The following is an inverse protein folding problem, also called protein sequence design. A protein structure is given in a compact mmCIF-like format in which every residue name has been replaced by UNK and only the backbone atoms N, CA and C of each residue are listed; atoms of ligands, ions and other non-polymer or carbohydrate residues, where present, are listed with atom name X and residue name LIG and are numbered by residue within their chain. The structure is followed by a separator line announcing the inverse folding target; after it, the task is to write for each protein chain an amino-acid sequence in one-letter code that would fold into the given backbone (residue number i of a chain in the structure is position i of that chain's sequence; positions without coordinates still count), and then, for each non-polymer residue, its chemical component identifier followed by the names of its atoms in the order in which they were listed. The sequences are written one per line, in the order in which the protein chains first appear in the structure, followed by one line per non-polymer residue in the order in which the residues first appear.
data_IF_699683792284
#
_entry.id   IF_699683792284
#
_cell.length_a   1.000
_cell.length_b   1.000
_cell.length_c   1.000
_cell.angle_alpha   90.00
_cell.angle_beta   90.00
_cell.angle_gamma   90.00
#
_symmetry.space_group_name_H-M   'P 1'
#
loop_
_entity.id
_entity.type
_entity.pdbx_description
1 polymer ?
#
# COMPACT_ATOMS: atom_id res chain seq x y z
N UNK A 1 -44.00 -12.82 14.99
CA UNK A 1 -43.99 -12.65 13.69
C UNK A 1 -42.74 -12.38 13.49
N UNK A 2 -41.26 -13.11 13.45
CA UNK A 2 -39.80 -12.23 13.50
C UNK A 2 -39.06 -12.91 12.55
N UNK A 3 -38.50 -12.51 11.50
CA UNK A 3 -38.05 -12.52 10.46
C UNK A 3 -36.67 -13.41 10.93
N UNK A 4 -36.31 -14.88 10.56
CA UNK A 4 -35.57 -15.62 10.99
C UNK A 4 -34.20 -14.97 9.79
N UNK A 5 -33.05 -15.05 10.20
CA UNK A 5 -31.95 -14.83 9.34
C UNK A 5 -31.68 -16.22 9.22
N UNK A 6 -31.55 -16.27 7.82
CA UNK A 6 -31.17 -17.78 6.97
C UNK A 6 -29.63 -17.20 6.62
N UNK A 7 -28.55 -17.54 7.77
CA UNK A 7 -27.27 -17.58 7.28
C UNK A 7 -27.23 -18.32 5.34
N UNK A 8 -26.50 -17.35 4.79
CA UNK A 8 -26.49 -18.00 3.43
C UNK A 8 -24.81 -19.00 3.67
N UNK A 9 -25.03 -19.91 3.80
CA UNK A 9 -23.69 -20.83 3.49
C UNK A 9 -23.46 -20.79 2.07
N UNK A 10 -22.15 -20.61 1.52
CA UNK A 10 -21.45 -20.43 0.06
C UNK A 10 -20.51 -21.47 0.64
N UNK A 11 -20.41 -22.69 0.86
CA UNK A 11 -19.60 -23.44 0.81
C UNK A 11 -19.38 -24.98 -0.21
N UNK A 12 -19.51 -24.05 -1.45
CA UNK A 12 -18.30 -24.91 -2.16
C UNK A 12 -17.05 -24.98 -2.21
N UNK A 13 -16.93 -25.79 -1.05
CA UNK A 13 -15.08 -25.94 -0.88
C UNK A 13 -14.10 -25.05 -0.97
N UNK A 14 -13.75 -24.41 -0.17
CA UNK A 14 -12.36 -24.16 0.68
C UNK A 14 -12.83 -23.44 2.09
N UNK A 15 -12.40 -24.36 3.12
CA UNK A 15 -12.22 -24.10 4.51
C UNK A 15 -11.81 -23.03 4.70
N UNK A 16 -12.09 -22.29 5.26
CA UNK A 16 -11.42 -21.20 6.35
C UNK A 16 -12.03 -21.59 7.84
N UNK A 17 -11.40 -21.76 8.53
CA UNK A 17 -11.47 -22.16 10.14
C UNK A 17 -10.07 -21.27 10.92
N UNK A 18 -11.06 -20.27 11.89
CA UNK A 18 -10.16 -19.29 12.62
C UNK A 18 -10.41 -19.80 14.05
N UNK A 19 -9.46 -20.52 14.37
CA UNK A 19 -9.45 -21.00 16.06
C UNK A 19 -9.45 -22.49 16.92
N UNK A 20 -8.59 -22.61 16.64
CA UNK A 20 -7.99 -23.49 17.77
C UNK A 20 -8.83 -24.81 18.30
N UNK A 21 -8.07 -25.72 17.96
CA UNK A 21 -7.04 -26.93 18.67
C UNK A 21 -6.09 -28.06 18.27
N UNK A 22 -5.15 -28.30 18.61
CA UNK A 22 -4.51 -29.56 18.62
C UNK A 22 -4.31 -30.00 17.06
N UNK A 23 -3.35 -29.54 16.83
CA UNK A 23 -2.87 -30.14 15.32
C UNK A 23 -1.05 -29.04 14.51
N UNK A 24 -0.34 -30.10 14.13
CA UNK A 24 1.05 -29.35 14.05
C UNK A 24 1.14 -28.21 13.72
N UNK A 25 2.03 -27.91 14.10
CA UNK A 25 1.78 -25.94 13.62
C UNK A 25 1.74 -25.57 12.07
N UNK A 26 1.32 -24.77 11.46
CA UNK A 26 1.08 -23.67 10.18
C UNK A 26 2.35 -23.94 9.46
N UNK A 27 3.08 -23.62 10.93
CA UNK A 27 4.46 -22.97 10.40
C UNK A 27 5.24 -23.85 9.92
N UNK A 28 5.25 -25.30 9.82
CA UNK A 28 5.95 -26.61 8.31
C UNK A 28 5.18 -26.35 7.48
N UNK A 29 3.91 -25.79 6.85
CA UNK A 29 3.30 -25.85 5.60
C UNK A 29 3.41 -24.54 4.81
N UNK A 30 4.17 -23.72 5.72
CA UNK A 30 4.69 -22.30 5.00
C UNK A 30 5.55 -22.63 4.62
N UNK A 31 6.76 -23.22 4.34
CA UNK A 31 8.15 -22.56 3.26
C UNK A 31 7.82 -22.04 2.23
N UNK A 32 6.73 -21.13 1.92
CA UNK A 32 7.05 -20.21 0.73
C UNK A 32 8.63 -19.42 1.17
N UNK A 33 9.13 -19.69 0.35
CA UNK A 33 10.54 -19.47 0.15
C UNK A 33 10.53 -17.97 -0.21
N UNK A 34 10.21 -16.90 0.28
CA UNK A 34 10.97 -15.60 0.48
C UNK A 34 11.96 -15.63 0.62
N UNK A 35 13.05 -16.16 0.10
CA UNK A 35 14.60 -15.91 -0.30
C UNK A 35 14.66 -14.63 -1.31
N UNK A 36 14.31 -13.32 -0.97
CA UNK A 36 14.95 -12.02 -1.12
C UNK A 36 15.61 -12.47 0.12
N UNK A 37 17.06 -12.42 -0.14
CA UNK A 37 18.18 -11.84 0.68
C UNK A 37 18.10 -10.71 1.12
N UNK A 38 17.44 -10.44 2.04
CA UNK A 38 17.81 -9.00 2.78
C UNK A 38 19.07 -8.59 3.44
N UNK A 39 20.28 -8.59 2.55
CA UNK A 39 21.22 -8.22 2.86
C UNK A 39 21.42 -7.14 4.26
N UNK A 40 21.79 -8.13 5.43
CA UNK A 40 21.68 -7.27 6.91
C UNK A 40 21.96 -5.38 6.55
N UNK A 41 21.06 -5.08 6.50
CA UNK A 41 21.57 -3.89 6.61
C UNK A 41 20.16 -2.36 7.36
N UNK A 42 20.97 -2.14 8.19
CA UNK A 42 20.11 -1.39 9.28
C UNK A 42 19.04 -0.49 9.28
N UNK A 43 17.48 -1.16 9.73
CA UNK A 43 16.81 0.04 10.02
C UNK A 43 16.57 1.06 10.53
N UNK A 44 16.32 2.02 9.66
CA UNK A 44 16.47 3.04 10.70
C UNK A 44 15.63 3.56 11.61
N UNK A 45 14.46 3.04 10.92
CA UNK A 45 13.14 3.03 12.18
C UNK A 45 12.07 1.46 12.58
N UNK A 46 12.38 1.70 13.80
CA UNK A 46 11.42 0.35 14.36
C UNK A 46 9.65 0.87 14.95
N UNK A 47 8.91 0.73 14.85
CA UNK A 47 7.83 1.38 15.46
C UNK A 47 6.87 -0.10 16.37
N UNK A 48 6.58 -0.19 17.68
CA UNK A 48 5.62 -0.97 17.76
C UNK A 48 3.98 -0.39 18.16
N UNK A 49 3.51 -1.34 18.12
CA UNK A 49 1.97 -0.99 18.43
C UNK A 49 1.66 -0.27 20.24
N UNK A 50 1.23 0.31 19.83
CA UNK A 50 1.14 1.47 21.10
C UNK A 50 0.31 0.56 22.09
N UNK A 51 -0.45 -0.47 22.04
CA UNK A 51 -0.86 -1.42 23.75
C UNK A 51 0.11 -3.01 22.93
N UNK A 52 0.38 -2.86 24.90
CA UNK A 52 0.79 -4.07 25.21
C UNK A 52 0.15 -4.66 26.29
N UNK A 53 -0.50 -5.92 26.27
CA UNK A 53 -0.93 -6.89 25.41
C UNK A 53 -1.33 -5.82 24.46
N UNK A 54 -1.92 -6.76 23.00
CA UNK A 54 -2.65 -6.16 22.02
C UNK A 54 -4.29 -6.03 22.54
N UNK A 55 -4.93 -5.52 22.05
CA UNK A 55 -6.58 -5.68 22.44
C UNK A 55 -6.96 -7.03 22.60
N UNK A 56 -6.66 -7.52 21.37
CA UNK A 56 -7.01 -9.23 20.78
C UNK A 56 -6.60 -10.55 21.17
N UNK A 57 -5.12 -9.77 23.03
CA UNK A 57 -4.67 -10.65 23.06
C UNK A 57 -3.57 -11.97 22.35
N UNK A 58 -4.23 -11.98 21.30
CA UNK A 58 -3.11 -12.71 19.99
C UNK A 58 -1.54 -11.83 19.66
N UNK A 59 -0.70 -12.65 20.13
CA UNK A 59 0.79 -12.34 19.66
C UNK A 59 1.16 -11.18 20.13
N UNK A 60 2.65 -11.32 20.56
CA UNK A 60 3.64 -9.89 20.74
C UNK A 60 3.18 -9.30 19.82
N UNK A 61 3.24 -7.79 20.33
CA UNK A 61 2.98 -6.50 19.35
C UNK A 61 3.68 -6.67 18.09
N UNK A 62 3.00 -6.22 16.71
CA UNK A 62 3.67 -6.33 16.12
C UNK A 62 4.03 -5.00 15.71
N UNK A 63 5.31 -5.27 14.79
CA UNK A 63 6.93 -4.66 14.90
C UNK A 63 6.96 -4.24 13.25
N UNK A 64 6.81 -2.82 13.12
CA UNK A 64 6.76 -2.42 11.91
C UNK A 64 8.40 -2.03 11.64
N UNK A 65 9.25 -2.23 10.27
CA UNK A 65 10.89 -1.85 10.20
C UNK A 65 10.67 -0.82 9.08
N UNK A 66 11.28 0.51 9.03
CA UNK A 66 11.10 0.79 7.81
C UNK A 66 12.75 1.05 7.17
N UNK A 67 13.36 1.40 6.34
CA UNK A 67 14.53 1.93 5.93
C UNK A 67 14.12 3.38 5.13
N UNK A 68 13.37 3.61 4.46
CA UNK A 68 13.11 4.71 3.42
C UNK A 68 11.29 5.25 3.56
N UNK A 69 11.04 6.07 3.86
CA UNK A 69 9.74 6.97 3.70
C UNK A 69 9.74 7.78 3.18
N UNK A 70 9.08 8.32 1.85
CA UNK A 70 9.06 9.14 0.85
C UNK A 70 8.67 10.80 1.64
N UNK A 71 7.89 10.77 2.84
CA UNK A 71 8.21 11.98 3.63
C UNK A 71 9.11 12.45 4.19
N UNK A 72 10.25 11.65 4.52
CA UNK A 72 11.47 12.41 5.12
C UNK A 72 12.78 12.28 3.92
N UNK A 73 12.71 11.37 2.93
CA UNK A 73 13.02 11.74 1.31
C UNK A 73 12.42 13.27 1.06
N UNK A 74 11.23 13.40 0.99
CA UNK A 74 11.04 15.07 0.15
C UNK A 74 11.62 16.19 1.03
N UNK A 75 11.30 15.77 2.43
CA UNK A 75 11.83 17.31 3.63
C UNK A 75 13.61 17.32 2.93
N UNK A 76 14.17 16.88 2.40
CA UNK A 76 15.86 16.73 2.06
C UNK A 76 16.26 18.04 1.26
N UNK A 77 17.17 18.69 1.62
CA UNK A 77 17.28 20.02 0.81
C UNK A 77 17.76 19.73 -0.48
N UNK A 78 18.55 18.68 -0.53
CA UNK A 78 18.44 18.42 -2.20
C UNK A 78 17.51 17.63 -3.00
N UNK A 79 16.71 16.86 -2.63
CA UNK A 79 15.51 16.90 -3.24
C UNK A 79 14.65 18.40 -3.25
N UNK A 80 14.20 19.19 -2.31
CA UNK A 80 13.37 20.45 -2.41
C UNK A 80 14.30 20.99 -3.68
N UNK A 81 15.64 21.35 -3.55
CA UNK A 81 16.52 22.40 -4.85
C UNK A 81 15.95 21.44 -5.81
N UNK A 82 16.35 20.11 -5.97
CA UNK A 82 16.15 19.46 -7.59
C UNK A 82 14.73 19.23 -8.07
N UNK A 83 13.62 19.59 -7.47
CA UNK A 83 12.30 20.15 -7.42
C UNK A 83 12.38 21.26 -7.96
N UNK A 84 13.07 22.45 -7.57
CA UNK A 84 12.86 24.15 -8.12
C UNK A 84 13.35 23.97 -9.62
N UNK A 85 13.94 23.43 -9.51
CA UNK A 85 14.82 23.77 -11.55
C UNK A 85 13.69 23.61 -12.86
N UNK A 86 13.43 21.99 -12.51
CA UNK A 86 11.94 21.86 -13.41
C UNK A 86 11.06 21.93 -13.24
N UNK A 87 10.38 22.69 -12.22
CA UNK A 87 9.23 23.46 -11.72
C UNK A 87 9.14 24.38 -12.57
N UNK A 88 10.68 25.57 -12.62
CA UNK A 88 10.36 26.74 -13.19
C UNK A 88 11.05 26.60 -14.99
N UNK A 89 11.24 25.64 -15.52
CA UNK A 89 11.89 25.12 -16.70
C UNK A 89 10.82 25.17 -17.42
N UNK A 90 9.33 23.94 -16.91
CA UNK A 90 8.56 23.95 -17.51
C UNK A 90 7.11 24.60 -17.20
N UNK A 91 7.01 26.07 -15.70
CA UNK A 91 6.19 26.47 -15.11
C UNK A 91 4.78 25.36 -14.71
N UNK A 92 5.57 24.79 -13.66
CA UNK A 92 4.55 23.69 -13.65
C UNK A 92 3.60 24.50 -12.53
N UNK A 93 2.37 23.82 -12.70
CA UNK A 93 1.15 24.64 -11.95
C UNK A 93 1.49 23.92 -10.33
N UNK A 94 1.77 22.90 -9.89
CA UNK A 94 1.94 22.21 -8.43
C UNK A 94 2.69 23.55 -8.15
N UNK A 95 3.85 24.48 -8.19
CA UNK A 95 4.65 25.20 -7.13
C UNK A 95 5.93 24.18 -7.15
N UNK A 96 6.42 25.34 -5.85
CA UNK A 96 7.89 24.76 -5.17
C UNK A 96 7.30 23.41 -3.95
N UNK A 97 7.92 22.88 -3.85
CA UNK A 97 8.22 21.65 -3.02
C UNK A 97 7.85 21.79 -1.49
N UNK A 98 8.60 23.10 -1.41
CA UNK A 98 8.63 23.74 0.06
C UNK A 98 7.18 24.29 0.28
N UNK A 99 6.57 24.89 -0.40
CA UNK A 99 5.34 25.01 -0.28
C UNK A 99 4.08 24.36 -0.54
N UNK A 100 4.44 23.22 -0.34
CA UNK A 100 3.38 22.06 -0.39
C UNK A 100 3.33 21.26 1.01
N UNK A 101 2.11 21.18 1.30
CA UNK A 101 2.15 20.41 2.68
C UNK A 101 2.72 18.73 2.55
N UNK A 102 3.69 18.51 3.04
CA UNK A 102 4.85 17.02 2.38
C UNK A 102 4.51 16.21 3.15
N UNK A 103 3.47 16.11 4.46
CA UNK A 103 3.15 15.32 4.87
C UNK A 103 1.87 14.83 4.84
N UNK A 104 0.59 15.65 4.46
CA UNK A 104 -0.44 15.54 4.00
C UNK A 104 0.04 14.99 2.70
N UNK A 105 0.57 14.87 1.14
CA UNK A 105 1.05 14.47 -0.04
C UNK A 105 1.66 13.18 0.33
N UNK A 106 2.40 12.80 1.26
CA UNK A 106 3.35 11.65 0.91
C UNK A 106 2.99 10.92 2.64
N UNK A 107 2.07 10.55 3.33
CA UNK A 107 2.19 10.19 4.36
C UNK A 107 1.14 9.19 3.71
N UNK A 108 0.23 9.80 2.64
CA UNK A 108 -0.30 8.06 2.32
C UNK A 108 0.42 7.34 1.49
N UNK A 109 1.06 7.85 0.86
CA UNK A 109 1.98 7.09 -0.09
C UNK A 109 3.08 5.90 1.20
N UNK A 110 3.68 6.80 1.98
CA UNK A 110 4.44 5.70 2.98
C UNK A 110 3.54 4.66 3.61
N UNK A 111 2.38 5.21 4.04
CA UNK A 111 1.21 3.89 4.48
C UNK A 111 1.01 2.87 3.50
N UNK A 112 0.85 2.92 2.83
CA UNK A 112 0.26 2.05 1.05
C UNK A 112 1.84 1.33 0.97
N UNK A 113 2.88 2.14 1.06
CA UNK A 113 3.89 1.10 0.57
C UNK A 113 4.85 -0.10 1.85
N UNK A 114 4.11 0.28 3.15
CA UNK A 114 4.42 -0.17 4.19
C UNK A 114 3.55 -1.44 4.01
N UNK A 115 2.35 -1.22 3.49
CA UNK A 115 1.68 -2.13 3.66
C UNK A 115 1.63 -3.44 2.49
N UNK A 116 0.72 -4.77 3.20
CA UNK A 116 0.71 -5.80 1.66
C UNK A 116 -0.11 -5.33 1.09
N UNK A 117 0.38 -6.22 0.15
CA UNK A 117 -0.77 -5.78 -1.10
C UNK A 117 -2.12 -6.30 -0.57
N UNK A 118 -2.60 -5.55 -1.07
CA UNK A 118 -4.30 -5.70 -0.84
C UNK A 118 -4.93 -6.31 -1.97
N UNK A 119 -5.28 -7.81 -2.54
CA UNK A 119 -5.58 -8.56 -3.76
C UNK A 119 -7.56 -8.23 -3.52
N UNK A 120 -8.24 -7.82 -3.98
CA UNK A 120 -9.79 -7.98 -3.84
C UNK A 120 -10.13 -8.63 -4.74
N UNK A 121 -11.30 -9.26 -4.77
CA UNK A 121 -11.98 -10.29 -5.72
C UNK A 121 -12.46 -9.37 -6.31
N UNK A 122 -13.54 -8.91 -8.18
CA UNK A 122 -14.27 -8.92 -8.60
C UNK A 122 -15.42 -10.08 -9.01
N UNK A 123 -14.95 -11.14 -8.57
CA UNK A 123 -16.12 -11.77 -8.88
C UNK A 123 -17.88 -11.53 -8.60
N UNK A 124 -18.19 -10.58 -7.47
CA UNK A 124 -19.28 -10.39 -6.97
C UNK A 124 -19.48 -9.36 -8.22
N UNK A 125 -19.01 -8.53 -8.78
CA UNK A 125 -19.16 -7.43 -9.51
C UNK A 125 -19.51 -8.28 -11.43
N UNK A 126 -18.42 -9.02 -11.35
CA UNK A 126 -18.71 -10.04 -12.82
C UNK A 126 -19.98 -10.71 -13.11
N UNK A 127 -20.72 -10.76 -11.25
CA UNK A 127 -22.14 -11.66 -11.11
C UNK A 127 -23.13 -11.16 -12.00
N UNK A 128 -23.09 -9.93 -11.34
CA UNK A 128 -23.51 -8.45 -11.87
C UNK A 128 -23.78 -8.13 -12.90
N UNK A 129 -23.13 -8.25 -13.69
CA UNK A 129 -22.85 -7.71 -14.90
C UNK A 129 -21.41 -7.07 -15.68
N UNK A 130 -21.15 -6.94 -14.44
CA UNK A 130 -19.59 -5.89 -14.72
C UNK A 130 -18.65 -6.40 -15.75
N UNK A 131 -18.34 -6.47 -16.67
CA UNK A 131 -17.21 -6.82 -17.64
C UNK A 131 -16.20 -5.79 -17.56
N UNK A 132 -15.88 -4.76 -17.83
CA UNK A 132 -14.75 -4.08 -17.72
C UNK A 132 -13.86 -4.08 -17.07
N UNK A 133 -13.08 -4.08 -17.45
CA UNK A 133 -11.07 -4.25 -16.75
C UNK A 133 -10.51 -3.12 -17.48
N UNK A 134 -9.18 -2.75 -16.65
CA UNK A 134 -8.03 -2.12 -17.19
C UNK A 134 -6.76 -2.55 -16.68
N UNK A 135 -6.03 -2.72 -18.14
CA UNK A 135 -4.99 -2.54 -17.51
C UNK A 135 -4.03 -1.69 -16.29
N UNK A 136 -3.77 -2.03 -15.13
CA UNK A 136 -3.24 -0.89 -14.14
C UNK A 136 -2.15 0.21 -14.53
N UNK A 137 -1.12 -0.89 -15.88
CA UNK A 137 0.22 -0.17 -16.48
C UNK A 137 -0.39 1.06 -17.43
N UNK A 138 -1.23 0.98 -17.97
CA UNK A 138 -1.96 1.84 -19.01
C UNK A 138 -2.45 2.70 -18.43
N UNK A 139 -3.35 2.29 -17.51
CA UNK A 139 -4.05 3.33 -17.10
C UNK A 139 -3.29 4.00 -16.24
N UNK A 140 -1.60 3.56 -15.36
CA UNK A 140 -1.00 4.83 -14.76
C UNK A 140 -0.45 5.33 -15.86
N UNK A 141 -0.16 5.12 -16.63
CA UNK A 141 0.67 5.65 -17.79
C UNK A 141 -0.11 7.16 -18.51
N UNK A 142 -1.77 6.80 -18.75
CA UNK A 142 -2.60 7.79 -19.14
C UNK A 142 -2.70 8.90 -18.04
N UNK A 143 -2.94 8.63 -16.85
CA UNK A 143 -2.67 9.45 -15.86
C UNK A 143 -1.70 10.21 -15.89
N UNK A 144 -0.42 9.54 -16.10
CA UNK A 144 0.46 10.59 -16.05
C UNK A 144 1.07 11.43 -17.22
N UNK A 145 0.07 10.79 -18.37
CA UNK A 145 0.25 11.80 -19.13
C UNK A 145 -1.02 13.05 -19.19
N UNK A 146 -1.61 13.01 -18.26
CA UNK A 146 -3.12 13.81 -18.53
C UNK A 146 -2.07 14.66 -17.37
N UNK A 147 -1.52 14.13 -16.41
CA UNK A 147 -0.84 15.05 -15.43
C UNK A 147 0.14 16.03 -16.48
N UNK A 148 0.65 15.70 -17.12
CA UNK A 148 1.94 16.41 -18.08
C UNK A 148 0.76 17.22 -18.53
N UNK A 149 0.14 17.09 -19.31
CA UNK A 149 -0.90 18.37 -20.03
C UNK A 149 -1.62 19.15 -19.53
N UNK A 150 -1.98 19.09 -18.14
CA UNK A 150 -2.23 19.81 -16.93
C UNK A 150 -1.24 21.04 -16.12
N UNK A 151 0.06 20.02 -16.81
CA UNK A 151 1.31 21.02 -16.53
C UNK A 151 1.50 20.50 -15.28
N UNK A 152 1.21 19.53 -13.78
CA UNK A 152 1.45 19.14 -12.48
C UNK A 152 2.48 18.27 -12.35
N UNK A 153 3.52 17.50 -13.62
CA UNK A 153 4.86 17.14 -14.14
C UNK A 153 4.98 17.54 -15.25
N UNK A 154 6.40 17.31 -14.96
CA UNK A 154 7.42 17.57 -16.33
C UNK A 154 7.30 16.78 -17.37
N UNK A 155 7.10 16.69 -18.41
CA UNK A 155 6.87 15.91 -20.05
C UNK A 155 7.77 14.61 -19.14
N UNK A 156 6.67 13.92 -19.88
CA UNK A 156 7.77 12.27 -20.15
C UNK A 156 8.16 12.41 -21.48
N UNK A 157 9.70 11.65 -21.20
CA UNK A 157 10.32 10.98 -22.02
C UNK A 157 9.81 10.41 -23.17
N UNK A 158 9.61 10.77 -24.18
CA UNK A 158 8.77 9.76 -25.30
C UNK A 158 9.75 8.60 -25.63
#
# INVERSE_FOLDING_TARGET
MGAKNDKFNINGRTHVHVGGTTGPSLQTLIEFSTNVRVRTRVFTRVSKRKHDPPPRGFEPPATYRSRFRPVDWARQEKVQKAWAEPTAEHSLAAGRLQEMDIDRTFSFTDGSLMGSALDLTMSKAKKLGRHGFVDSNDAIREVLGEFTDLKMLPPMLN
#
